data_IF_536164555716
#
_entry.id   IF_536164555716
#
_cell.length_a   1.000
_cell.length_b   1.000
_cell.length_c   1.000
_cell.angle_alpha   90.00
_cell.angle_beta   90.00
_cell.angle_gamma   90.00
#
_symmetry.space_group_name_H-M   'P 1'
#
loop_
_entity.id
_entity.type
_entity.pdbx_description
1 polymer ?
#
# COMPACT_ATOMS: atom_id res chain seq x y z
N UNK A 1 -22.90 -35.38 6.84
CA UNK A 1 -22.76 -36.18 6.90
C UNK A 1 -21.34 -36.64 7.66
N UNK A 2 -21.50 -37.86 8.62
CA UNK A 2 -21.03 -37.99 9.93
C UNK A 2 -19.27 -38.32 9.22
N UNK A 3 -18.36 -38.55 10.70
CA UNK A 3 -17.20 -38.95 11.02
C UNK A 3 -16.09 -38.08 11.74
N UNK A 4 -15.91 -39.20 12.51
CA UNK A 4 -14.83 -38.22 13.98
C UNK A 4 -13.32 -38.85 13.52
N UNK A 5 -12.37 -38.41 14.01
CA UNK A 5 -11.10 -38.83 13.67
C UNK A 5 -10.87 -39.67 15.25
N UNK A 6 -10.79 -41.07 14.69
CA UNK A 6 -9.94 -42.51 15.94
C UNK A 6 -8.50 -42.17 15.12
N UNK A 7 -7.94 -42.58 16.29
CA UNK A 7 -6.56 -42.83 16.60
C UNK A 7 -5.72 -41.87 17.06
N UNK A 8 -5.73 -41.29 18.37
CA UNK A 8 -4.80 -41.33 19.03
C UNK A 8 -4.84 -42.29 20.37
N UNK A 9 -4.50 -43.13 20.23
CA UNK A 9 -4.24 -44.38 21.40
C UNK A 9 -3.11 -44.13 22.32
N UNK A 10 -3.59 -43.57 23.70
CA UNK A 10 -3.08 -43.60 24.60
C UNK A 10 -2.18 -44.60 25.12
N UNK A 11 -0.25 -44.96 25.09
CA UNK A 11 0.17 -45.29 25.10
C UNK A 11 0.71 -45.52 26.87
N UNK A 12 0.03 -45.80 28.31
CA UNK A 12 0.15 -45.76 29.20
C UNK A 12 1.35 -46.87 29.28
N UNK A 13 2.42 -46.73 30.26
CA UNK A 13 3.63 -48.33 30.07
C UNK A 13 4.10 -47.56 31.34
N UNK A 14 3.67 -48.30 32.51
CA UNK A 14 4.88 -47.96 33.67
C UNK A 14 6.00 -49.18 33.50
N UNK A 15 6.97 -48.59 34.30
CA UNK A 15 8.59 -49.59 34.84
C UNK A 15 9.38 -48.99 35.72
N UNK A 16 9.88 -49.47 36.49
CA UNK A 16 10.25 -49.31 37.89
C UNK A 16 12.07 -48.10 37.99
N UNK A 17 12.06 -47.69 38.70
CA UNK A 17 13.01 -46.99 39.49
C UNK A 17 14.58 -47.65 39.64
N UNK A 18 15.91 -47.66 39.14
CA UNK A 18 16.69 -47.04 40.01
C UNK A 18 17.77 -46.24 39.31
N UNK A 19 18.13 -45.09 40.32
CA UNK A 19 19.80 -44.33 40.57
C UNK A 19 20.49 -44.41 39.55
N UNK A 20 21.46 -42.85 39.92
CA UNK A 20 22.50 -42.76 39.78
C UNK A 20 22.83 -41.62 38.75
N UNK A 21 22.66 -40.02 38.90
CA UNK A 21 23.92 -39.51 38.68
C UNK A 21 24.34 -39.24 37.28
N UNK A 22 23.35 -37.92 36.43
CA UNK A 22 24.11 -37.31 35.06
C UNK A 22 24.47 -35.92 35.61
N UNK A 23 25.20 -35.64 34.63
CA UNK A 23 26.13 -34.07 34.88
C UNK A 23 25.23 -33.23 34.52
N UNK A 24 24.85 -32.19 34.67
CA UNK A 24 24.12 -31.18 34.23
C UNK A 24 25.41 -30.34 32.65
N UNK A 25 25.22 -30.85 31.69
CA UNK A 25 25.71 -30.46 30.35
C UNK A 25 25.07 -29.31 30.12
N UNK A 26 25.73 -28.29 30.24
CA UNK A 26 25.54 -27.17 28.92
C UNK A 26 25.67 -27.46 28.18
N UNK A 27 24.84 -26.59 26.96
CA UNK A 27 24.78 -26.63 25.39
C UNK A 27 23.81 -27.81 25.13
N UNK A 28 22.47 -28.12 24.92
CA UNK A 28 22.02 -28.57 24.05
C UNK A 28 21.90 -27.23 23.08
N UNK A 29 22.51 -26.59 22.21
CA UNK A 29 21.90 -25.55 21.66
C UNK A 29 20.75 -26.13 20.51
N UNK A 30 19.77 -26.26 20.88
CA UNK A 30 18.34 -26.17 20.50
C UNK A 30 18.18 -26.01 19.03
N UNK A 31 18.19 -26.98 18.04
CA UNK A 31 18.15 -26.91 16.94
C UNK A 31 16.61 -26.51 16.34
N UNK A 32 16.00 -24.98 16.41
CA UNK A 32 14.76 -24.78 16.28
C UNK A 32 14.98 -24.14 14.79
N UNK A 33 15.75 -24.86 14.05
CA UNK A 33 15.34 -24.47 12.55
C UNK A 33 15.00 -25.51 11.90
N UNK A 34 13.62 -25.48 11.48
CA UNK A 34 12.94 -26.23 10.99
C UNK A 34 11.89 -27.04 11.81
N UNK A 35 11.95 -26.72 13.33
CA UNK A 35 10.74 -27.13 14.23
C UNK A 35 9.60 -25.84 14.31
N UNK A 36 8.20 -26.88 14.41
CA UNK A 36 6.95 -26.19 14.46
C UNK A 36 7.34 -25.11 16.12
N UNK A 37 7.70 -23.80 15.87
CA UNK A 37 7.77 -23.54 17.19
C UNK A 37 6.49 -22.29 17.31
N UNK A 38 6.06 -22.33 18.39
CA UNK A 38 4.82 -20.80 18.67
C UNK A 38 5.55 -19.84 18.75
N UNK A 39 4.58 -18.82 17.70
CA UNK A 39 4.89 -17.65 17.24
C UNK A 39 5.13 -16.96 19.10
N UNK A 40 5.94 -15.90 19.15
CA UNK A 40 6.26 -15.42 20.54
C UNK A 40 4.98 -14.03 20.77
N UNK A 41 4.45 -13.35 19.35
CA UNK A 41 3.38 -12.60 19.10
C UNK A 41 1.82 -13.30 19.38
N UNK A 42 1.79 -14.79 19.59
CA UNK A 42 0.75 -15.31 19.40
C UNK A 42 -0.13 -15.22 20.98
N UNK A 43 0.17 -14.73 22.09
CA UNK A 43 -0.44 -14.80 23.09
C UNK A 43 -1.14 -13.12 23.43
N UNK A 44 -0.54 -12.40 22.78
CA UNK A 44 -1.30 -11.14 22.61
C UNK A 44 -1.85 -11.04 21.62
N UNK A 45 -2.44 -11.36 20.55
CA UNK A 45 -3.21 -11.72 19.32
C UNK A 45 -4.70 -12.37 19.92
N UNK A 46 -4.11 -13.43 20.40
CA UNK A 46 -4.97 -14.56 20.66
C UNK A 46 -6.12 -14.21 21.97
N UNK A 47 -5.35 -13.38 22.82
CA UNK A 47 -6.34 -12.85 24.25
C UNK A 47 -6.92 -11.29 23.51
N UNK A 48 -6.78 -10.87 23.05
CA UNK A 48 -7.25 -9.81 22.39
C UNK A 48 -6.45 -8.54 22.94
N UNK A 49 -5.13 -8.76 23.57
CA UNK A 49 -4.17 -7.41 24.35
C UNK A 49 -3.18 -6.91 23.27
N UNK A 50 -3.36 -7.21 21.85
CA UNK A 50 -2.76 -6.66 20.77
C UNK A 50 -2.99 -5.87 20.32
N UNK A 51 -2.49 -4.13 20.27
CA UNK A 51 -3.18 -2.98 19.46
C UNK A 51 -2.23 -2.93 18.57
N UNK A 52 -3.18 -2.52 17.61
CA UNK A 52 -2.97 -1.91 16.24
C UNK A 52 -3.16 -0.86 16.10
N UNK A 53 -2.69 -0.19 15.22
CA UNK A 53 -2.71 1.76 15.07
C UNK A 53 -3.92 1.83 15.29
N UNK A 54 -4.98 1.80 14.90
CA UNK A 54 -6.09 2.41 15.01
C UNK A 54 -6.64 2.35 16.86
N UNK A 55 -5.98 1.10 17.82
CA UNK A 55 -6.27 1.10 18.82
C UNK A 55 -5.73 1.97 19.61
N UNK A 56 -4.63 3.38 19.10
CA UNK A 56 -3.78 3.56 19.94
C UNK A 56 -4.58 5.08 19.72
N UNK A 57 -5.27 5.86 21.23
CA UNK A 57 -5.22 7.45 20.98
C UNK A 57 -4.71 8.03 22.23
N UNK A 58 -3.60 8.66 22.02
CA UNK A 58 -3.53 9.47 22.81
C UNK A 58 -3.87 10.66 23.23
N UNK A 59 -3.97 11.41 24.60
CA UNK A 59 -4.16 12.48 24.63
C UNK A 59 -3.89 13.45 23.80
N UNK A 60 -5.14 14.31 23.02
CA UNK A 60 -5.10 15.43 22.29
C UNK A 60 -5.10 14.66 20.67
N UNK A 61 -5.41 13.35 20.68
CA UNK A 61 -5.84 12.88 19.18
C UNK A 61 -6.64 13.80 18.49
N UNK A 62 -6.44 13.97 17.59
CA UNK A 62 -7.17 14.71 15.67
C UNK A 62 -7.66 13.85 14.83
N UNK A 63 -8.57 13.93 14.64
CA UNK A 63 -8.75 12.90 13.01
C UNK A 63 -8.73 13.90 11.86
N UNK A 64 -7.99 12.56 10.61
CA UNK A 64 -7.55 13.60 9.94
C UNK A 64 -8.47 12.41 8.17
N UNK A 65 -9.29 13.22 8.09
CA UNK A 65 -9.92 13.21 6.76
C UNK A 65 -9.43 13.20 5.41
N UNK A 66 -9.52 12.74 4.36
CA UNK A 66 -8.52 12.72 2.70
C UNK A 66 -9.72 13.31 1.87
N UNK A 67 -10.13 14.79 0.98
CA UNK A 67 -11.00 15.11 0.20
C UNK A 67 -10.61 14.41 -0.98
N UNK A 68 -11.18 13.65 -1.78
CA UNK A 68 -10.47 12.83 -2.93
C UNK A 68 -11.70 13.15 -4.24
N UNK A 69 -10.91 13.03 -5.21
CA UNK A 69 -11.31 13.14 -6.50
C UNK A 69 -12.30 11.98 -7.14
N UNK A 70 -13.43 12.46 -7.74
CA UNK A 70 -14.13 11.38 -8.07
C UNK A 70 -13.59 11.16 -9.68
N UNK A 71 -12.83 11.60 -10.26
CA UNK A 71 -12.65 11.61 -11.50
C UNK A 71 -11.03 10.97 -11.55
N UNK A 72 -11.09 10.05 -13.03
CA UNK A 72 -9.92 9.52 -13.06
C UNK A 72 -8.67 10.18 -14.09
N UNK A 73 -9.27 11.24 -14.70
CA UNK A 73 -8.33 12.60 -14.79
C UNK A 73 -9.23 13.82 -15.08
N UNK A 74 -8.83 15.12 -14.52
CA UNK A 74 -8.97 16.15 -14.51
C UNK A 74 -8.60 17.59 -13.88
N UNK A 75 -8.59 18.57 -14.38
CA UNK A 75 -8.05 19.55 -13.82
C UNK A 75 -9.09 19.89 -12.55
N UNK A 76 -8.01 20.63 -11.38
CA UNK A 76 -9.06 21.12 -10.46
C UNK A 76 -8.49 22.80 -10.70
N UNK A 77 -9.80 23.36 -10.62
CA UNK A 77 -10.35 24.64 -11.11
C UNK A 77 -10.30 25.24 -9.72
N UNK A 78 -10.97 25.03 -8.76
CA UNK A 78 -11.05 25.58 -7.34
C UNK A 78 -11.37 24.37 -6.49
N UNK A 79 -10.76 24.73 -4.94
CA UNK A 79 -11.42 24.09 -3.82
C UNK A 79 -12.09 25.22 -3.00
N UNK A 80 -12.81 24.83 -2.12
CA UNK A 80 -13.72 25.98 -1.51
C UNK A 80 -14.30 24.93 -0.34
N UNK A 81 -13.63 25.46 0.35
CA UNK A 81 -14.08 24.65 2.02
C UNK A 81 -14.45 25.37 3.03
N UNK A 82 -15.11 26.90 2.42
CA UNK A 82 -15.79 27.95 3.18
C UNK A 82 -17.00 27.47 4.33
N UNK A 83 -17.52 26.35 3.55
CA UNK A 83 -18.82 25.85 4.92
C UNK A 83 -17.94 24.74 5.60
N UNK A 84 -17.14 23.80 5.48
CA UNK A 84 -16.65 22.74 6.17
C UNK A 84 -16.04 23.29 7.28
N UNK A 85 -15.13 24.83 6.97
CA UNK A 85 -14.42 25.24 8.11
C UNK A 85 -15.11 26.02 9.32
N UNK A 86 -16.46 26.10 8.91
CA UNK A 86 -17.92 26.96 10.16
C UNK A 86 -18.31 25.88 11.13
N UNK A 87 -17.95 24.12 10.60
CA UNK A 87 -18.51 23.27 11.47
C UNK A 87 -17.83 23.14 12.85
N UNK A 88 -18.61 23.00 13.99
CA UNK A 88 -17.74 23.33 15.20
C UNK A 88 -17.12 22.26 15.22
N UNK A 89 -15.65 22.09 16.06
CA UNK A 89 -14.93 21.12 16.23
C UNK A 89 -14.02 20.54 15.43
N UNK A 90 -13.89 21.18 13.32
CA UNK A 90 -13.29 21.55 12.55
C UNK A 90 -11.99 22.51 13.09
N UNK A 91 -10.89 21.85 12.75
CA UNK A 91 -9.18 22.45 13.15
C UNK A 91 -8.74 23.22 11.86
N UNK A 92 -8.65 22.65 11.14
CA UNK A 92 -8.10 22.71 10.04
C UNK A 92 -8.98 22.22 8.56
N UNK A 93 -7.98 22.58 7.33
CA UNK A 93 -8.29 22.58 5.99
C UNK A 93 -7.55 22.64 5.49
N UNK A 94 -6.65 22.08 4.77
CA UNK A 94 -5.53 21.85 4.22
C UNK A 94 -5.18 21.27 2.96
N UNK A 95 -5.10 22.59 2.30
CA UNK A 95 -4.69 21.81 0.52
C UNK A 95 -3.33 21.78 -0.15
N UNK A 96 -2.60 21.34 -1.39
CA UNK A 96 -1.72 21.54 -2.04
C UNK A 96 -0.94 22.74 -1.47
N UNK A 97 -1.59 23.90 -1.72
CA UNK A 97 -1.08 25.18 -1.29
C UNK A 97 -0.62 26.00 -0.01
N UNK A 98 -1.02 25.13 0.86
CA UNK A 98 -0.94 25.14 2.63
C UNK A 98 0.19 24.16 2.60
N UNK A 99 0.15 23.13 1.87
CA UNK A 99 1.93 22.25 1.81
C UNK A 99 3.25 22.65 0.94
N UNK A 100 2.75 23.75 0.26
CA UNK A 100 4.27 24.41 -0.56
C UNK A 100 4.86 24.92 0.27
N UNK A 101 6.16 24.27 0.02
CA UNK A 101 7.73 24.66 1.19
C UNK A 101 7.83 23.93 2.10
N UNK A 102 6.47 23.48 2.44
CA UNK A 102 6.69 22.52 4.27
C UNK A 102 6.68 21.42 3.63
N UNK A 103 6.37 20.35 2.72
CA UNK A 103 6.02 19.07 2.66
C UNK A 103 6.52 19.09 0.74
N UNK A 104 7.83 18.12 0.92
CA UNK A 104 8.38 17.83 -0.65
C UNK A 104 7.36 16.54 -0.89
N UNK A 105 7.59 16.37 -2.35
CA UNK A 105 7.22 15.25 -3.17
C UNK A 105 7.38 14.08 -2.27
N UNK A 106 6.37 12.64 -2.39
CA UNK A 106 6.52 11.86 -2.75
C UNK A 106 7.60 11.08 -3.78
N UNK A 107 9.04 10.45 -3.40
CA UNK A 107 9.99 10.16 -3.96
C UNK A 107 9.78 8.45 -4.45
N UNK A 108 10.16 8.32 -5.20
CA UNK A 108 10.65 7.12 -6.15
C UNK A 108 11.56 6.50 -5.44
N UNK A 109 11.49 5.98 -4.07
CA UNK A 109 12.64 5.41 -3.36
C UNK A 109 13.40 3.86 -3.82
N UNK A 110 13.00 3.68 -5.52
CA UNK A 110 13.91 2.63 -6.23
C UNK A 110 13.89 2.88 -8.04
N UNK A 111 14.92 3.72 -7.81
CA UNK A 111 15.36 4.01 -9.46
C UNK A 111 15.79 2.39 -10.62
N UNK A 112 15.11 2.64 -11.46
CA UNK A 112 15.70 1.36 -12.37
C UNK A 112 17.04 1.58 -12.84
N UNK A 113 18.26 0.63 -12.49
CA UNK A 113 19.28 0.87 -13.60
C UNK A 113 19.02 1.07 -14.99
N UNK A 114 19.93 1.82 -15.66
CA UNK A 114 19.83 1.80 -17.06
C UNK A 114 18.64 2.11 -17.75
N UNK A 115 17.85 2.86 -16.84
CA UNK A 115 16.38 2.61 -17.54
C UNK A 115 15.40 4.35 -18.04
N UNK A 116 16.90 4.96 -17.39
CA UNK A 116 16.29 6.48 -17.83
C UNK A 116 14.31 6.83 -16.91
N UNK A 117 14.57 6.19 -16.28
CA UNK A 117 13.24 6.74 -15.50
C UNK A 117 12.90 8.01 -15.20
N UNK A 118 11.88 8.29 -15.53
CA UNK A 118 10.87 9.23 -15.75
C UNK A 118 9.97 9.57 -14.18
N UNK A 119 10.91 10.45 -13.28
CA UNK A 119 9.84 10.21 -11.98
C UNK A 119 9.11 11.92 -12.03
N UNK A 120 8.06 11.80 -12.42
CA UNK A 120 7.09 13.56 -12.50
C UNK A 120 6.72 13.25 -10.64
N UNK A 121 6.55 14.81 -10.50
CA UNK A 121 6.49 15.27 -9.55
C UNK A 121 4.93 14.37 -8.81
N UNK A 122 5.15 14.25 -7.30
CA UNK A 122 4.01 13.17 -7.10
C UNK A 122 3.77 13.94 -5.59
N UNK A 123 3.04 14.79 -5.62
CA UNK A 123 2.72 15.59 -4.03
C UNK A 123 2.01 15.06 -3.33
N UNK A 124 2.04 15.50 -2.27
CA UNK A 124 0.66 14.43 -1.03
C UNK A 124 -0.14 14.50 -1.17
N UNK A 125 -0.83 15.95 -1.97
CA UNK A 125 -2.32 16.58 -2.32
C UNK A 125 -2.04 16.74 -3.54
N UNK A 126 -3.10 16.61 -4.37
CA UNK A 126 -3.10 17.12 -5.82
C UNK A 126 -3.39 18.33 -5.91
N UNK A 127 -2.36 19.30 -7.05
CA UNK A 127 -2.20 20.68 -7.10
C UNK A 127 -3.60 21.32 -8.27
N UNK A 128 -2.69 20.78 -9.60
CA UNK A 128 -3.72 21.32 -10.74
C UNK A 128 -4.45 20.14 -11.13
N UNK A 129 -3.65 19.29 -11.27
CA UNK A 129 -4.40 18.40 -12.27
C UNK A 129 -4.63 17.04 -11.34
N UNK A 130 -5.26 15.82 -11.14
CA UNK A 130 -6.17 14.48 -10.56
C UNK A 130 -5.97 13.59 -11.52
N UNK A 131 -5.01 12.48 -11.83
CA UNK A 131 -4.41 11.73 -12.76
C UNK A 131 -5.23 10.21 -12.43
N UNK A 132 -5.80 10.18 -11.11
CA UNK A 132 -6.61 8.68 -10.92
C UNK A 132 -7.44 9.23 -10.03
N UNK A 133 -8.67 8.14 -10.20
CA UNK A 133 -9.73 8.57 -8.81
C UNK A 133 -9.69 7.87 -7.43
N UNK A 134 -10.02 8.69 -6.38
CA UNK A 134 -9.26 8.75 -5.60
C UNK A 134 -8.07 9.35 -5.01
N UNK A 135 -7.39 10.11 -6.11
CA UNK A 135 -6.62 10.98 -5.80
C UNK A 135 -6.80 12.01 -4.74
N UNK A 136 -5.88 12.35 -3.48
CA UNK A 136 -5.94 13.18 -2.57
C UNK A 136 -5.85 14.57 -2.59
N UNK A 137 -7.31 15.57 -3.18
CA UNK A 137 -7.25 16.91 -3.55
C UNK A 137 -6.56 17.94 -1.66
N UNK A 138 -7.16 17.64 -0.82
CA UNK A 138 -7.27 18.24 0.50
C UNK A 138 -7.71 17.50 1.71
N UNK A 139 -6.97 17.81 2.84
CA UNK A 139 -7.15 17.23 3.99
C UNK A 139 -8.06 17.87 5.18
N UNK A 140 -8.78 17.46 5.74
CA UNK A 140 -9.90 18.08 6.85
C UNK A 140 -9.09 17.14 8.09
N UNK A 141 -8.77 18.30 9.24
CA UNK A 141 -8.37 17.69 10.62
C UNK A 141 -9.15 18.29 11.87
N UNK A 142 -9.85 17.42 12.09
CA UNK A 142 -10.91 17.58 13.54
C UNK A 142 -10.76 17.25 14.79
N UNK A 143 -11.45 17.31 15.01
CA UNK A 143 -11.52 16.70 16.74
C UNK A 143 -12.32 15.35 17.17
N UNK A 144 -12.75 14.92 16.31
CA UNK A 144 -13.73 13.70 16.16
C UNK A 144 -13.47 13.07 14.89
N UNK A 145 -13.84 12.13 14.82
CA UNK A 145 -13.73 11.10 13.31
C UNK A 145 -14.88 11.42 12.59
N UNK A 146 -16.11 11.57 13.43
CA UNK A 146 -17.19 11.81 12.81
C UNK A 146 -17.67 13.28 11.98
N UNK A 147 -17.17 14.28 12.67
CA UNK A 147 -16.94 15.26 12.52
C UNK A 147 -15.61 15.99 11.23
N UNK A 148 -14.45 14.96 11.66
CA UNK A 148 -14.06 15.09 9.94
C UNK A 148 -14.45 14.49 9.17
N UNK A 149 -15.50 13.39 8.94
CA UNK A 149 -16.41 12.67 7.93
C UNK A 149 -17.72 13.56 7.05
N UNK A 150 -18.29 14.56 8.15
CA UNK A 150 -19.00 15.38 8.01
C UNK A 150 -18.42 16.42 7.26
N UNK A 151 -17.15 17.08 7.52
CA UNK A 151 -16.71 18.38 7.14
C UNK A 151 -16.13 17.93 5.39
N UNK A 152 -16.03 16.87 5.83
CA UNK A 152 -15.06 16.20 4.17
C UNK A 152 -15.87 16.30 3.59
N UNK A 153 -17.39 15.92 3.64
CA UNK A 153 -18.45 16.24 2.53
C UNK A 153 -18.53 17.55 2.08
N UNK A 154 -18.53 18.76 3.03
CA UNK A 154 -18.37 20.19 2.87
C UNK A 154 -17.62 21.07 1.94
N UNK A 155 -16.93 20.03 1.84
CA UNK A 155 -15.39 20.67 0.78
C UNK A 155 -16.32 20.14 -0.78
N UNK A 156 -16.60 21.62 -1.68
CA UNK A 156 -16.50 21.82 -2.84
C UNK A 156 -15.39 21.63 -3.63
N UNK A 157 -15.12 20.97 -4.51
CA UNK A 157 -13.91 21.00 -5.51
C UNK A 157 -14.78 21.08 -6.68
N UNK A 158 -14.57 22.10 -7.22
CA UNK A 158 -14.67 22.22 -9.14
C UNK A 158 -13.87 21.74 -10.04
N UNK A 159 -14.09 20.70 -10.65
CA UNK A 159 -13.39 19.64 -11.62
C UNK A 159 -13.52 19.95 -12.97
N UNK A 160 -12.67 20.47 -14.23
CA UNK A 160 -12.87 19.96 -15.48
C UNK A 160 -12.66 18.94 -15.72
N UNK A 161 -13.49 17.94 -16.03
CA UNK A 161 -12.88 16.43 -16.77
C UNK A 161 -12.04 16.19 -18.10
N UNK A 162 -10.81 15.69 -17.72
CA UNK A 162 -9.71 15.48 -18.94
C UNK A 162 -10.01 14.23 -19.59
N UNK A 163 -9.43 13.90 -20.41
CA UNK A 163 -9.52 12.93 -21.53
C UNK A 163 -8.75 11.43 -20.47
N UNK A 164 -9.43 10.73 -20.30
CA UNK A 164 -8.86 9.64 -19.03
C UNK A 164 -7.96 8.42 -20.21
N UNK A 165 -7.24 7.65 -19.68
CA UNK A 165 -6.76 6.66 -20.81
C UNK A 165 -6.46 5.59 -19.34
N UNK A 166 -7.34 4.46 -19.77
CA UNK A 166 -7.24 2.95 -18.76
C UNK A 166 -6.52 2.22 -19.44
N UNK A 167 -6.13 1.88 -21.03
CA UNK A 167 -5.48 0.87 -21.59
C UNK A 167 -3.76 1.31 -21.83
N UNK A 168 -2.92 0.59 -21.04
CA UNK A 168 -1.20 0.68 -20.68
C UNK A 168 -1.01 0.63 -22.22
N UNK A 169 -0.88 -0.55 -22.72
CA UNK A 169 -0.31 -0.45 -23.95
C UNK A 169 -1.23 0.39 -25.37
N UNK A 170 -2.14 1.04 -25.36
CA UNK A 170 -2.39 1.76 -26.59
C UNK A 170 -2.36 3.05 -26.36
N UNK A 171 -1.57 3.36 -24.66
CA UNK A 171 -1.07 4.65 -24.05
C UNK A 171 0.27 5.49 -24.44
N UNK A 172 1.12 3.90 -24.38
CA UNK A 172 2.32 3.70 -25.25
C UNK A 172 2.65 4.09 -26.71
N UNK A 173 1.69 3.47 -27.23
CA UNK A 173 1.82 3.87 -28.81
C UNK A 173 1.72 4.86 -29.54
N UNK A 174 0.59 5.35 -29.21
CA UNK A 174 -0.21 6.76 -29.70
C UNK A 174 -1.26 7.62 -28.55
N UNK A 175 -0.57 8.03 -27.87
CA UNK A 175 -1.30 8.79 -26.62
C UNK A 175 -1.41 10.45 -27.42
N UNK A 176 -3.12 10.32 -27.07
CA UNK A 176 -3.63 11.67 -27.34
C UNK A 176 -3.64 13.11 -26.59
N UNK A 177 -3.08 12.58 -25.22
CA UNK A 177 -3.40 13.32 -23.91
C UNK A 177 -2.23 12.58 -23.11
N UNK A 178 -0.86 13.04 -22.61
CA UNK A 178 0.12 12.91 -21.77
C UNK A 178 -0.23 12.79 -20.28
N UNK A 179 -0.01 12.26 -19.49
CA UNK A 179 -0.87 11.99 -18.38
C UNK A 179 0.36 13.00 -17.13
N UNK A 180 1.12 13.25 -17.70
CA UNK A 180 2.87 13.89 -17.06
C UNK A 180 3.36 14.62 -17.92
N UNK A 181 3.52 15.88 -18.23
CA UNK A 181 4.28 16.66 -19.40
C UNK A 181 5.74 16.31 -19.19
N UNK A 182 6.30 15.72 -18.22
CA UNK A 182 7.61 14.79 -18.24
C UNK A 182 7.60 13.76 -19.50
N UNK A 183 6.92 13.13 -19.16
CA UNK A 183 6.62 11.93 -19.74
C UNK A 183 5.26 11.76 -20.96
N UNK A 184 5.64 12.42 -22.14
CA UNK A 184 4.21 12.85 -23.16
C UNK A 184 4.09 11.68 -24.11
N UNK A 185 4.79 10.74 -24.14
CA UNK A 185 4.52 8.84 -24.35
C UNK A 185 3.69 7.88 -23.66
N UNK A 186 3.77 9.19 -22.16
CA UNK A 186 3.08 7.66 -21.61
C UNK A 186 4.01 6.71 -21.02
N UNK A 187 5.18 6.61 -21.22
CA UNK A 187 6.06 5.79 -20.81
C UNK A 187 6.85 5.83 -19.88
N UNK A 188 6.90 5.63 -18.50
CA UNK A 188 7.95 6.03 -17.45
C UNK A 188 9.44 5.44 -17.79
N UNK A 189 9.44 4.06 -17.71
CA UNK A 189 10.94 3.58 -18.38
C UNK A 189 11.06 2.88 -19.37
N UNK A 190 11.79 2.23 -20.20
CA UNK A 190 12.39 1.23 -20.71
C UNK A 190 13.18 -0.01 -20.22
N UNK A 191 13.05 -0.54 -20.24
CA UNK A 191 14.63 -1.19 -19.35
C UNK A 191 14.67 -2.93 -20.09
N UNK A 192 15.95 -2.60 -20.58
CA UNK A 192 16.51 -3.62 -21.20
C UNK A 192 17.77 -4.76 -20.84
N UNK A 193 17.03 -5.90 -20.74
CA UNK A 193 18.11 -7.10 -20.26
C UNK A 193 18.40 -7.49 -21.26
N UNK A 194 19.78 -7.97 -21.24
CA UNK A 194 20.50 -8.67 -22.09
C UNK A 194 21.20 -9.81 -21.73
N UNK A 195 21.70 -10.62 -22.71
CA UNK A 195 22.57 -12.01 -22.86
C UNK A 195 22.81 -12.85 -23.73
N UNK A 196 23.78 -12.60 -23.84
CA UNK A 196 24.72 -13.96 -25.13
C UNK A 196 23.60 -12.70 -26.02
N UNK A 197 23.58 -13.63 -27.56
CA UNK A 197 23.21 -13.96 -28.89
C UNK A 197 21.79 -14.53 -28.82
N UNK A 198 21.01 -13.89 -28.47
CA UNK A 198 19.20 -13.69 -28.76
C UNK A 198 19.30 -14.47 -29.86
N UNK A 199 19.70 -13.63 -30.58
CA UNK A 199 18.92 -14.01 -32.42
C UNK A 199 19.65 -15.34 -33.02
N UNK A 200 21.16 -15.68 -32.27
CA UNK A 200 21.53 -16.60 -32.86
C UNK A 200 21.10 -17.94 -32.48
N UNK A 201 20.15 -17.78 -30.91
CA UNK A 201 20.03 -18.91 -30.17
C UNK A 201 18.39 -19.06 -30.78
N UNK A 202 17.56 -17.53 -31.77
CA UNK A 202 16.92 -18.26 -31.69
C UNK A 202 16.44 -18.79 -33.74
N UNK A 203 17.72 -18.43 -34.03
CA UNK A 203 18.00 -19.13 -35.60
C UNK A 203 18.33 -21.00 -35.06
N UNK A 204 18.83 -20.91 -34.24
CA UNK A 204 19.12 -22.47 -33.91
C UNK A 204 18.12 -23.71 -33.63
N UNK A 205 17.36 -22.82 -32.87
CA UNK A 205 16.35 -23.16 -31.71
C UNK A 205 15.67 -24.39 -32.91
N UNK A 206 15.30 -25.75 -32.46
CA UNK A 206 14.64 -26.71 -32.91
C UNK A 206 13.08 -26.41 -32.25
N UNK A 207 12.87 -25.52 -31.54
CA UNK A 207 11.75 -25.45 -31.20
C UNK A 207 11.25 -23.99 -30.24
N UNK A 208 10.59 -22.88 -31.14
CA UNK A 208 10.09 -21.64 -30.58
C UNK A 208 8.64 -22.02 -30.23
N UNK A 209 8.55 -21.37 -28.92
CA UNK A 209 6.96 -21.01 -28.51
C UNK A 209 6.46 -19.76 -27.94
N UNK A 210 5.79 -19.13 -28.28
CA UNK A 210 5.46 -18.04 -28.05
C UNK A 210 3.74 -17.90 -27.18
N UNK A 211 3.92 -16.97 -26.39
CA UNK A 211 2.78 -16.70 -25.71
C UNK A 211 2.42 -15.57 -24.87
N UNK A 212 1.34 -14.75 -25.32
CA UNK A 212 0.86 -13.48 -24.38
C UNK A 212 0.19 -13.97 -22.79
N UNK A 213 0.98 -13.21 -22.30
CA UNK A 213 -0.03 -13.35 -20.65
C UNK A 213 -0.23 -11.96 -20.36
N UNK A 214 -1.85 -12.08 -19.34
CA UNK A 214 -1.93 -10.82 -18.83
C UNK A 214 -1.87 -11.40 -17.14
N UNK A 215 -1.20 -10.66 -16.47
CA UNK A 215 -1.16 -10.30 -15.18
C UNK A 215 -2.11 -9.51 -14.85
N UNK A 216 -3.30 -9.70 -13.70
CA UNK A 216 -4.38 -8.66 -13.71
C UNK A 216 -3.82 -8.00 -12.23
N UNK A 217 -4.55 -6.93 -12.31
CA UNK A 217 -4.25 -5.91 -11.13
C UNK A 217 -4.76 -6.44 -10.02
N UNK A 218 -4.14 -6.36 -9.26
CA UNK A 218 -4.32 -7.13 -7.92
C UNK A 218 -4.24 -5.68 -6.91
N UNK A 219 -4.96 -5.85 -5.38
CA UNK A 219 -4.38 -5.15 -4.71
C UNK A 219 -4.63 -6.40 -2.96
N UNK A 220 -3.31 -6.01 -2.53
CA UNK A 220 -3.35 -6.51 -1.08
C UNK A 220 -4.91 -6.06 0.15
N UNK A 221 -5.39 -7.28 -0.11
CA UNK A 221 -6.51 -7.09 1.07
C UNK A 221 -6.26 -7.13 2.72
N UNK A 222 -5.01 -6.45 3.01
CA UNK A 222 -4.99 -6.54 4.29
C UNK A 222 -6.26 -6.21 5.76
N UNK A 223 -6.44 -7.44 6.65
CA UNK A 223 -7.35 -7.03 7.18
C UNK A 223 -7.45 -5.57 8.25
N UNK A 224 -6.25 -5.37 8.92
CA UNK A 224 -6.05 -3.62 8.99
C UNK A 224 -6.04 -3.18 7.85
N UNK A 225 -7.10 -2.41 7.71
CA UNK A 225 -6.85 -1.03 6.68
C UNK A 225 -5.25 -0.04 7.04
N UNK A 226 -4.65 0.44 6.35
CA UNK A 226 -3.90 1.68 6.24
C UNK A 226 -4.21 2.67 7.06
N UNK A 227 -3.30 2.67 8.66
CA UNK A 227 -3.36 3.68 9.74
C UNK A 227 -2.31 4.09 9.88
N UNK A 228 -1.74 5.38 10.22
CA UNK A 228 -0.73 6.16 10.44
C UNK A 228 -1.08 7.27 12.35
N UNK A 229 -0.52 7.21 13.22
CA UNK A 229 -0.20 8.58 13.82
C UNK A 229 1.31 9.15 13.92
N UNK A 230 0.87 10.38 14.10
CA UNK A 230 2.29 11.21 14.10
C UNK A 230 1.58 12.26 15.34
N UNK A 231 3.17 12.82 15.93
CA UNK A 231 3.25 13.76 17.15
C UNK A 231 3.86 14.51 17.35
#
# INVERSE_FOLDING_TARGET
MHGVPEHRGLRRGGGRAHEVGEVVTMAQATKVFGESVLRKEDDRFLTGRGAYVADMLPPGTVFVKFVRSPYAHARIRRINAAKALKLPGVLAILTAEDLKDQVGDIITAWTIPNANLKTPPYPPLARDVVRYAGEAVAVVVAENPYIAEDARDLVEVDYEPLPVVTDAEGAAKKSPSPLHTDAPDNVAFKWTLAGGDVDAVFKEADVVVSQRFVNQRLQPTAMEPRAAIAS
#
